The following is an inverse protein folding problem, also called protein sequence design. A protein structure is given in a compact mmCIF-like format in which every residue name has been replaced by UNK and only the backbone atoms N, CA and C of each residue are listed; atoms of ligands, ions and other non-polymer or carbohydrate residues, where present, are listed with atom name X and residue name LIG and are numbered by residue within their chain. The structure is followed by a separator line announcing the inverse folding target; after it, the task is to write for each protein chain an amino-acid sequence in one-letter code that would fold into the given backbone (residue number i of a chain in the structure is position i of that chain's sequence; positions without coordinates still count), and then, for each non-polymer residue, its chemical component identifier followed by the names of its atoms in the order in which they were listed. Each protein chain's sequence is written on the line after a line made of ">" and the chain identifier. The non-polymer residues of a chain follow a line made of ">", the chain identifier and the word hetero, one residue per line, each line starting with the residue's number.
data_IF_335851749166
#
_entry.id   IF_335851749166
#
_cell.length_a   1.000
_cell.length_b   1.000
_cell.length_c   1.000
_cell.angle_alpha   90.00
_cell.angle_beta   90.00
_cell.angle_gamma   90.00
#
_symmetry.space_group_name_H-M   'P 1'
#
loop_
_entity.id
_entity.type
_entity.pdbx_description
1 polymer ?
#
# COMPACT_ATOMS: atom_id res chain seq x y z
N UNK A 1 20.02 -2.03 -2.48
CA UNK A 1 19.70 -3.06 -2.31
C UNK A 1 18.78 -2.95 -3.72
N UNK A 2 17.64 -4.03 -3.67
CA UNK A 2 16.59 -4.33 -4.85
C UNK A 2 15.70 -3.44 -3.84
N UNK A 3 15.44 -3.61 -2.40
CA UNK A 3 14.02 -2.68 -1.38
C UNK A 3 14.71 -1.96 -1.12
N UNK A 4 15.28 -1.25 -1.15
CA UNK A 4 15.82 -0.18 -0.83
C UNK A 4 15.44 1.01 -1.69
N UNK A 5 14.37 0.92 -2.55
CA UNK A 5 13.60 2.33 -2.78
C UNK A 5 12.06 2.81 -1.92
N UNK A 6 12.05 1.61 -0.85
CA UNK A 6 11.23 2.37 -0.23
C UNK A 6 11.65 3.51 0.84
N UNK A 7 12.89 4.00 1.27
CA UNK A 7 13.45 4.58 1.75
C UNK A 7 13.63 5.93 1.08
N UNK A 8 13.88 6.39 0.19
CA UNK A 8 13.60 7.63 -0.73
C UNK A 8 12.47 8.25 -0.41
N UNK A 9 11.39 6.99 -0.94
CA UNK A 9 9.66 7.30 -0.59
C UNK A 9 9.48 8.14 0.45
N UNK A 10 9.57 7.14 1.78
CA UNK A 10 9.13 7.24 2.93
C UNK A 10 10.24 8.80 3.27
N UNK A 11 11.16 9.69 3.25
CA UNK A 11 11.85 10.59 3.23
C UNK A 11 10.88 11.75 2.17
N UNK A 12 10.36 11.21 1.04
CA UNK A 12 10.40 12.56 -0.13
C UNK A 12 8.65 12.55 0.98
N UNK A 13 7.77 11.70 1.31
CA UNK A 13 7.07 11.97 1.75
C UNK A 13 6.95 12.39 3.41
N UNK A 14 7.89 12.15 3.80
CA UNK A 14 7.97 12.79 5.35
C UNK A 14 7.84 14.26 5.41
N UNK A 15 9.05 14.75 4.51
CA UNK A 15 9.03 16.28 3.71
C UNK A 15 7.54 16.76 3.49
N UNK A 16 6.79 16.25 2.48
CA UNK A 16 5.39 16.35 1.66
C UNK A 16 4.73 16.25 3.26
N UNK A 17 4.63 15.69 4.15
CA UNK A 17 3.95 15.65 5.39
C UNK A 17 3.79 17.02 6.06
N UNK A 18 5.10 17.01 6.28
CA UNK A 18 5.55 18.39 7.14
C UNK A 18 4.68 19.66 6.66
N UNK A 19 5.11 20.42 4.74
CA UNK A 19 4.65 20.93 4.66
C UNK A 19 2.97 20.88 4.59
N UNK A 20 2.43 19.62 3.72
CA UNK A 20 0.74 19.59 4.45
C UNK A 20 0.46 19.86 5.43
N UNK A 21 1.04 19.69 6.42
CA UNK A 21 0.31 19.76 7.89
C UNK A 21 0.44 20.80 8.78
N UNK A 22 1.52 21.86 7.87
CA UNK A 22 1.74 22.88 8.40
C UNK A 22 0.72 24.05 7.79
N UNK A 23 0.43 24.31 6.14
CA UNK A 23 -0.42 24.51 5.53
C UNK A 23 -1.78 24.27 6.16
N UNK A 24 -2.25 22.93 6.33
CA UNK A 24 -3.65 22.47 7.10
C UNK A 24 -3.81 23.11 8.45
N UNK A 25 -2.57 23.64 9.49
CA UNK A 25 -2.56 24.44 10.92
C UNK A 25 -3.11 26.10 10.32
N UNK A 26 -2.01 26.64 9.34
CA UNK A 26 -2.25 27.89 8.72
C UNK A 26 -3.38 28.65 7.70
N UNK A 27 -3.44 27.51 7.12
CA UNK A 27 -4.59 28.19 5.74
C UNK A 27 -5.07 26.71 5.40
N UNK A 28 -6.31 25.97 5.93
CA UNK A 28 -7.06 25.00 6.16
C UNK A 28 -7.30 24.97 4.56
N UNK A 29 -8.08 26.10 3.68
CA UNK A 29 -8.43 25.66 2.50
C UNK A 29 -7.61 25.43 1.58
N UNK A 30 -6.38 25.98 1.72
CA UNK A 30 -5.30 25.69 0.70
C UNK A 30 -4.45 24.21 1.03
N UNK A 31 -4.69 23.82 2.52
CA UNK A 31 -4.08 22.88 2.72
C UNK A 31 -5.01 21.58 2.11
N UNK A 32 -5.92 21.92 2.19
CA UNK A 32 -6.97 20.67 1.80
C UNK A 32 -6.99 20.67 0.31
N UNK A 33 -7.17 21.57 -0.29
CA UNK A 33 -6.69 21.66 -1.92
C UNK A 33 -5.60 20.89 -2.32
N UNK A 34 -5.02 21.13 -1.74
CA UNK A 34 -3.10 20.52 -1.76
C UNK A 34 -3.25 19.46 -1.81
N UNK A 35 -3.95 18.51 -0.78
CA UNK A 35 -4.01 17.21 0.04
C UNK A 35 -5.27 16.30 -1.23
N UNK A 36 -6.13 16.86 -1.99
CA UNK A 36 -6.96 16.83 -3.08
C UNK A 36 -6.69 16.47 -4.09
N UNK A 37 -5.43 17.58 -4.56
CA UNK A 37 -4.91 18.01 -5.85
C UNK A 37 -3.64 16.90 -5.68
N UNK A 38 -2.78 16.68 -4.46
CA UNK A 38 -1.81 15.24 -4.47
C UNK A 38 -2.54 14.40 -4.56
N UNK A 39 -3.73 13.89 -3.68
CA UNK A 39 -4.48 12.75 -4.01
C UNK A 39 -4.60 11.94 -5.32
N UNK A 40 -5.35 13.01 -6.00
CA UNK A 40 -5.76 13.15 -7.34
C UNK A 40 -4.50 12.65 -8.04
N UNK A 41 -3.81 13.60 -8.51
CA UNK A 41 -1.88 12.92 -8.97
C UNK A 41 -1.55 11.47 -8.57
N UNK A 42 -1.74 11.17 -7.38
CA UNK A 42 -1.53 9.88 -6.75
C UNK A 42 -1.78 8.56 -8.06
N UNK A 43 -3.17 8.85 -8.07
CA UNK A 43 -4.37 7.96 -8.45
C UNK A 43 -3.60 8.07 -10.35
N UNK A 44 -3.74 9.25 -10.83
CA UNK A 44 -3.76 9.54 -12.31
C UNK A 44 -2.03 8.91 -12.74
N UNK A 45 -1.20 9.24 -11.90
CA UNK A 45 -0.10 8.62 -12.44
C UNK A 45 0.40 7.56 -12.43
N UNK A 46 0.05 6.17 -11.89
CA UNK A 46 -0.24 5.05 -11.61
C UNK A 46 -0.68 4.62 -13.24
N UNK A 47 -1.88 5.42 -13.03
CA UNK A 47 -2.89 5.02 -14.22
C UNK A 47 -2.52 4.78 -15.35
N UNK A 48 -1.88 6.27 -15.64
CA UNK A 48 -1.26 6.79 -17.28
C UNK A 48 -0.31 6.17 -17.72
N UNK A 49 1.04 5.41 -16.86
CA UNK A 49 1.91 5.23 -16.71
C UNK A 49 1.63 3.51 -17.63
N UNK A 50 0.78 2.80 -16.76
CA UNK A 50 0.55 1.86 -17.10
C UNK A 50 -0.36 1.41 -18.65
N UNK A 51 -1.26 2.55 -18.93
CA UNK A 51 -2.10 2.26 -19.94
C UNK A 51 -0.87 3.04 -21.14
N UNK A 52 0.17 3.69 -20.60
CA UNK A 52 0.56 4.95 -22.09
C UNK A 52 1.77 3.64 -22.34
N UNK A 53 2.62 3.20 -21.48
CA UNK A 53 3.76 2.32 -21.45
C UNK A 53 3.16 1.06 -21.65
N UNK A 54 2.05 0.44 -21.58
CA UNK A 54 1.72 -0.98 -21.66
C UNK A 54 2.39 -1.92 -20.82
N UNK A 55 1.69 -1.43 -20.01
CA UNK A 55 2.76 -2.09 -18.75
C UNK A 55 1.24 -3.13 -17.96
N UNK A 56 1.82 -4.12 -17.22
CA UNK A 56 1.43 -4.87 -15.94
C UNK A 56 0.81 -4.00 -15.15
N UNK A 57 -0.42 -4.48 -14.61
CA UNK A 57 -1.01 -3.45 -13.30
C UNK A 57 -0.36 -3.90 -11.69
N UNK A 58 0.15 -4.80 -11.85
CA UNK A 58 1.58 -5.21 -10.33
C UNK A 58 2.75 -5.75 -10.96
N UNK A 59 3.71 -5.50 -10.13
CA UNK A 59 4.85 -5.40 -10.84
C UNK A 59 5.25 -7.42 -10.27
N UNK A 60 5.43 -8.16 -11.38
CA UNK A 60 5.56 -9.66 -11.84
C UNK A 60 6.52 -9.90 -11.56
N UNK A 61 7.14 -10.70 -10.60
CA UNK A 61 8.37 -11.32 -10.19
C UNK A 61 8.79 -12.50 -11.21
N UNK A 62 8.87 -12.18 -11.94
CA UNK A 62 9.08 -13.47 -12.92
C UNK A 62 10.57 -13.84 -13.37
N UNK A 63 10.78 -15.16 -13.92
CA UNK A 63 12.38 -15.33 -13.06
C UNK A 63 12.88 -14.22 -14.03
N UNK A 64 12.85 -13.57 -15.24
CA UNK A 64 13.96 -12.52 -15.80
C UNK A 64 13.65 -11.70 -15.01
N UNK A 65 12.87 -10.86 -14.34
CA UNK A 65 12.60 -9.96 -13.29
C UNK A 65 14.03 -10.29 -12.26
N UNK A 66 13.71 -11.35 -11.81
CA UNK A 66 14.69 -11.50 -10.70
C UNK A 66 16.42 -11.63 -11.23
N UNK A 67 16.60 -12.05 -12.21
CA UNK A 67 18.06 -12.11 -12.37
C UNK A 67 18.79 -10.46 -12.94
N UNK A 68 17.67 -9.89 -12.86
CA UNK A 68 18.24 -8.20 -13.16
C UNK A 68 16.85 -7.38 -12.72
N UNK A 69 16.41 -7.27 -11.73
CA UNK A 69 15.28 -6.08 -11.21
C UNK A 69 15.38 -5.10 -11.24
N UNK A 70 16.78 -4.87 -10.99
CA UNK A 70 17.22 -3.35 -10.84
C UNK A 70 17.03 -2.64 -12.11
N UNK A 71 17.32 -3.49 -14.13
CA UNK A 71 17.60 -3.06 -15.46
C UNK A 71 16.00 -2.71 -15.48
N UNK A 72 14.97 -3.70 -14.82
CA UNK A 72 13.44 -4.34 -15.68
C UNK A 72 12.83 -3.03 -15.71
N UNK A 73 11.87 -2.80 -16.78
CA UNK A 73 11.51 -1.61 -17.11
C UNK A 73 10.23 -1.37 -16.23
N UNK A 74 9.33 -2.34 -15.66
CA UNK A 74 8.73 -2.17 -14.62
C UNK A 74 8.95 -1.84 -13.15
N UNK A 75 10.34 -2.26 -12.96
CA UNK A 75 10.78 -1.81 -11.66
C UNK A 75 11.26 -0.34 -11.68
N UNK A 76 11.72 0.30 -12.62
CA UNK A 76 12.30 1.62 -12.66
C UNK A 76 11.16 2.23 -13.05
N UNK A 77 10.27 1.98 -14.25
CA UNK A 77 8.66 2.81 -14.19
C UNK A 77 8.08 2.87 -13.38
N UNK A 78 7.20 1.57 -13.00
CA UNK A 78 6.10 1.55 -11.89
C UNK A 78 6.05 1.14 -10.80
N UNK A 79 6.94 0.94 -10.50
CA UNK A 79 7.33 0.08 -8.64
C UNK A 79 7.99 1.14 -8.14
N UNK A 80 9.44 1.38 -8.87
CA UNK A 80 10.47 2.63 -7.23
C UNK A 80 10.08 4.09 -7.06
N UNK A 81 9.32 4.17 -8.55
CA UNK A 81 9.11 5.70 -8.07
C UNK A 81 8.06 6.52 -7.12
N UNK A 82 8.62 7.16 -6.25
CA UNK A 82 7.78 7.58 -5.10
C UNK A 82 6.23 8.10 -5.68
N UNK A 83 6.24 9.09 -6.76
CA UNK A 83 5.22 9.07 -7.12
C UNK A 83 4.01 8.23 -7.78
N UNK A 84 4.57 7.10 -7.71
CA UNK A 84 3.18 6.20 -8.27
C UNK A 84 3.33 5.29 -6.93
N UNK A 85 3.81 5.65 -5.80
CA UNK A 85 3.05 5.43 -4.51
C UNK A 85 2.95 5.89 -3.43
N UNK A 86 2.65 6.90 -3.81
CA UNK A 86 2.52 8.05 -3.33
C UNK A 86 0.64 7.96 -2.14
N UNK A 87 -0.38 7.29 -2.82
CA UNK A 87 -1.69 7.44 -2.45
C UNK A 87 -1.66 6.59 -1.38
N UNK A 88 -0.74 5.84 -0.78
CA UNK A 88 -1.25 5.17 1.32
C UNK A 88 -0.58 6.50 1.68
N UNK A 89 0.15 7.44 1.89
CA UNK A 89 0.92 8.45 2.79
C UNK A 89 -0.28 9.42 2.23
N UNK A 90 -0.67 9.73 1.14
CA UNK A 90 -1.42 10.73 1.30
C UNK A 90 -2.60 10.71 1.54
N UNK A 91 -3.70 9.24 1.83
CA UNK A 91 -4.77 8.71 2.46
C UNK A 91 -4.01 8.99 4.19
N UNK A 92 -3.00 8.62 4.56
CA UNK A 92 -2.67 8.77 5.91
C UNK A 92 -2.93 9.97 6.48
N UNK A 93 -2.24 10.74 5.35
CA UNK A 93 -2.37 12.76 5.79
C UNK A 93 -4.18 13.13 5.58
N UNK A 94 -4.62 12.33 5.11
CA UNK A 94 -6.37 12.57 5.44
C UNK A 94 -6.79 11.90 6.86
N UNK A 95 -6.22 10.73 6.87
CA UNK A 95 -6.92 10.71 8.11
C UNK A 95 -6.24 10.79 9.20
N UNK A 96 -4.54 11.56 9.51
CA UNK A 96 -4.35 12.04 10.41
C UNK A 96 -4.39 13.54 10.80
N UNK A 97 -5.28 14.09 10.01
CA UNK A 97 -6.11 15.48 9.81
C UNK A 97 -7.17 14.93 10.35
N UNK A 98 -8.74 14.18 10.01
CA UNK A 98 -9.47 13.67 10.89
C UNK A 98 -9.14 13.28 12.13
N UNK A 99 -8.31 12.43 12.43
CA UNK A 99 -7.57 11.83 14.01
C UNK A 99 -7.33 13.05 15.07
N UNK A 100 -6.55 13.82 14.21
CA UNK A 100 -6.30 15.32 14.90
C UNK A 100 -7.74 16.27 15.27
N UNK A 101 -8.56 16.28 14.74
CA UNK A 101 -9.83 16.86 14.85
C UNK A 101 -10.83 16.31 15.56
N UNK A 102 -10.81 15.03 15.83
CA UNK A 102 -11.54 14.25 16.77
C UNK A 102 -10.69 13.82 17.75
N UNK A 103 -9.90 13.75 18.34
CA UNK A 103 -8.84 13.22 19.12
C UNK A 103 -9.86 14.24 20.73
N UNK A 104 -9.80 15.09 20.49
CA UNK A 104 -10.86 15.82 22.10
C UNK A 104 -12.22 15.40 21.97
N UNK A 105 -13.06 14.94 20.92
CA UNK A 105 -14.43 14.53 20.94
C UNK A 105 -14.56 13.19 21.50
N UNK A 106 -15.61 13.09 22.72
CA UNK A 106 -16.00 12.15 23.15
C UNK A 106 -17.05 11.28 22.13
N UNK A 107 -16.65 11.68 20.47
CA UNK A 107 -18.10 10.99 19.29
C UNK A 107 -17.34 9.72 19.73
N UNK A 108 -18.00 8.44 19.53
CA UNK A 108 -18.03 7.50 19.26
C UNK A 108 -18.96 7.08 18.37
N UNK A 109 -18.71 6.11 17.29
CA UNK A 109 -19.13 5.11 16.26
C UNK A 109 -20.67 4.23 17.03
N UNK A 110 -21.63 4.60 16.44
CA UNK A 110 -22.78 3.69 16.75
C UNK A 110 -22.01 1.90 16.67
N UNK A 111 -22.32 1.37 17.99
CA UNK A 111 -22.50 -0.40 17.22
C UNK A 111 -22.35 -0.86 16.08
N UNK A 112 -23.60 -0.65 15.41
CA UNK A 112 -23.88 -0.75 13.89
C UNK A 112 -22.65 -0.33 13.20
N UNK A 113 -22.36 1.28 13.00
CA UNK A 113 -22.05 1.64 12.50
C UNK A 113 -20.58 1.35 12.33
N UNK A 114 -19.91 0.89 13.85
CA UNK A 114 -18.41 0.43 13.87
C UNK A 114 -18.23 -1.20 13.13
N UNK A 115 -19.16 -2.01 13.36
CA UNK A 115 -18.92 -3.41 12.84
C UNK A 115 -19.19 -3.48 11.43
N UNK A 116 -20.12 -2.38 10.87
CA UNK A 116 -20.22 -2.35 9.31
C UNK A 116 -18.72 -1.58 8.97
N UNK A 117 -17.68 -0.78 9.35
CA UNK A 117 -17.01 0.32 8.93
C UNK A 117 -16.06 -0.81 9.40
N UNK A 118 -15.72 -2.33 10.00
CA UNK A 118 -15.12 -3.10 10.50
C UNK A 118 -14.84 -3.87 8.90
N UNK A 119 -16.28 -4.37 8.98
CA UNK A 119 -16.74 -5.67 7.96
C UNK A 119 -16.38 -5.11 6.85
N UNK A 120 -16.45 -3.89 6.30
CA UNK A 120 -16.59 -3.35 4.91
C UNK A 120 -15.09 -3.27 4.33
N UNK A 121 -14.48 -2.87 5.80
CA UNK A 121 -12.65 -2.32 5.83
C UNK A 121 -12.04 -3.65 5.13
N UNK A 122 -12.28 -4.92 5.84
CA UNK A 122 -12.00 -6.03 6.01
C UNK A 122 -12.61 -6.82 4.06
N UNK A 123 -13.49 -6.53 3.89
CA UNK A 123 -13.96 -6.58 2.49
C UNK A 123 -13.33 -5.52 1.51
N UNK A 124 -13.06 -4.91 1.80
CA UNK A 124 -11.91 -3.72 0.62
C UNK A 124 -10.76 -4.20 0.53
N UNK A 125 -9.92 -4.65 1.72
CA UNK A 125 -8.53 -5.46 1.81
C UNK A 125 -8.83 -6.77 1.20
N UNK A 126 -9.63 -7.42 1.15
CA UNK A 126 -9.45 -9.10 0.77
C UNK A 126 -10.09 -8.59 -1.17
N UNK A 127 -10.98 -7.76 -0.90
CA UNK A 127 -11.09 -7.59 -2.55
C UNK A 127 -9.81 -6.73 -3.15
N UNK A 128 -9.26 -6.47 -2.91
CA UNK A 128 -8.07 -5.94 -3.14
C UNK A 128 -7.15 -6.94 -3.66
N UNK A 129 -6.92 -7.62 -2.50
CA UNK A 129 -6.25 -9.31 -2.98
C UNK A 129 -6.84 -9.69 -4.25
N UNK A 130 -7.75 -10.55 -3.73
CA UNK A 130 -8.30 -11.52 -4.71
C UNK A 130 -8.41 -10.62 -6.28
N UNK A 131 -8.94 -9.48 -6.45
CA UNK A 131 -9.04 -8.92 -8.06
C UNK A 131 -7.42 -8.61 -8.14
N UNK A 132 -6.49 -8.81 -7.46
CA UNK A 132 -4.86 -8.51 -7.92
C UNK A 132 -4.55 -10.09 -8.25
N UNK A 133 -5.22 -11.42 -8.09
CA UNK A 133 -4.80 -12.66 -8.35
C UNK A 133 -5.00 -12.69 -9.91
N UNK A 134 -6.20 -11.91 -10.78
CA UNK A 134 -6.49 -12.23 -12.22
C UNK A 134 -4.86 -11.45 -13.04
N UNK A 135 -4.55 -10.61 -12.44
CA UNK A 135 -2.96 -9.69 -13.13
C UNK A 135 -1.73 -11.26 -13.16
N UNK A 136 -2.04 -12.33 -12.38
CA UNK A 136 -0.79 -13.44 -11.90
C UNK A 136 -1.71 -14.49 -13.18
N UNK A 137 -2.65 -14.45 -13.52
CA UNK A 137 -2.74 -15.18 -14.53
C UNK A 137 -2.46 -15.65 -15.98
N UNK A 138 -2.17 -16.40 -16.19
CA UNK A 138 -1.38 -16.67 -17.81
C UNK A 138 -2.45 -16.67 -18.59
N UNK A 139 -3.45 -17.16 -18.39
CA UNK A 139 -4.94 -17.02 -19.57
C UNK A 139 -5.86 -15.78 -19.29
N UNK A 140 -5.43 -14.64 -18.73
CA UNK A 140 -5.92 -13.36 -18.63
C UNK A 140 -5.30 -12.86 -19.76
N UNK A 141 -5.97 -12.32 -20.54
CA UNK A 141 -5.34 -12.03 -21.66
C UNK A 141 -5.61 -9.89 -20.92
N UNK A 142 -4.63 -9.40 -22.04
CA UNK A 142 -3.79 -8.08 -21.37
C UNK A 142 -4.74 -6.88 -21.73
N UNK A 143 -5.07 -6.11 -21.02
CA UNK A 143 -6.13 -5.35 -21.15
C UNK A 143 -5.58 -3.64 -20.27
N UNK A 144 -4.79 -2.79 -21.38
CA UNK A 144 -4.80 -1.76 -20.65
C UNK A 144 -5.31 -0.81 -19.39
N UNK A 145 -6.63 -0.94 -19.93
CA UNK A 145 -7.73 0.11 -19.27
C UNK A 145 -7.71 -0.71 -18.08
N UNK A 146 -7.91 -1.75 -17.83
CA UNK A 146 -8.13 -3.16 -16.58
C UNK A 146 -7.09 -2.48 -15.71
N UNK A 147 -5.81 -2.86 -17.12
CA UNK A 147 -4.20 -2.64 -15.72
C UNK A 147 -4.20 -1.08 -15.16
N UNK A 148 -4.30 -0.48 -15.87
CA UNK A 148 -4.48 1.06 -15.57
C UNK A 148 -5.47 1.58 -14.51
N UNK A 149 -6.33 1.09 -14.21
CA UNK A 149 -8.00 1.35 -13.20
C UNK A 149 -7.07 0.44 -12.39
N UNK A 150 -6.61 -1.11 -12.32
CA UNK A 150 -6.38 -1.61 -11.02
C UNK A 150 -4.81 -0.46 -10.65
N UNK A 151 -4.06 -0.39 -11.27
CA UNK A 151 -2.91 -0.18 -11.40
C UNK A 151 -3.03 1.68 -10.16
N UNK A 152 -3.45 2.30 -10.50
CA UNK A 152 -4.67 3.41 -9.94
C UNK A 152 -5.03 3.38 -8.45
N UNK A 153 -6.08 2.41 -8.25
CA UNK A 153 -7.01 2.77 -7.70
C UNK A 153 -6.74 1.14 -6.85
N UNK A 154 -5.96 0.45 -6.72
CA UNK A 154 -5.79 -0.99 -5.57
C UNK A 154 -5.29 -0.61 -4.40
N UNK A 155 -4.04 0.72 -4.66
CA UNK A 155 -4.18 1.18 -3.39
C UNK A 155 -4.77 2.24 -2.73
N UNK A 156 -5.64 2.98 -3.43
CA UNK A 156 -6.78 3.48 -2.69
C UNK A 156 -7.50 2.73 -2.20
N UNK A 157 -8.33 1.34 -2.12
CA UNK A 157 -8.66 0.65 -1.76
C UNK A 157 -7.99 0.11 -0.68
N UNK A 158 -6.76 -0.36 -0.59
CA UNK A 158 -6.29 -0.91 0.27
C UNK A 158 -5.66 0.42 1.95
N UNK A 159 -5.60 1.24 1.11
CA UNK A 159 -5.20 2.37 2.21
C UNK A 159 -6.42 3.23 3.18
N UNK A 160 -7.65 3.18 2.20
CA UNK A 160 -8.94 3.33 2.85
C UNK A 160 -9.34 2.03 3.48
N UNK A 161 -9.22 1.27 3.62
CA UNK A 161 -9.71 -0.28 4.17
C UNK A 161 -8.98 -0.23 5.65
N UNK A 162 -7.28 -0.37 5.47
CA UNK A 162 -6.35 0.01 6.47
C UNK A 162 -6.87 1.06 7.33
N UNK A 163 -7.17 2.82 6.93
CA UNK A 163 -7.92 3.51 7.54
C UNK A 163 -9.01 3.15 8.22
N UNK A 164 -10.20 2.62 7.31
CA UNK A 164 -11.14 2.21 7.98
C UNK A 164 -11.16 1.23 9.19
N UNK A 165 -9.94 0.14 9.75
CA UNK A 165 -9.58 -0.54 10.33
C UNK A 165 -9.40 0.19 11.56
N UNK A 166 -8.42 1.22 11.42
CA UNK A 166 -7.65 2.09 12.58
C UNK A 166 -8.90 3.25 12.94
N UNK A 167 -9.77 3.43 12.45
CA UNK A 167 -10.58 4.41 12.82
C UNK A 167 -11.98 3.31 13.94
N UNK A 168 -11.94 2.28 13.38
CA UNK A 168 -13.40 1.64 14.01
C UNK A 168 -12.82 1.06 15.26
N UNK A 169 -10.88 0.58 15.35
CA UNK A 169 -10.45 0.62 17.06
C UNK A 169 -10.18 1.33 17.17
N UNK A 170 -10.11 2.92 17.37
CA UNK A 170 -9.89 4.24 17.54
C UNK A 170 -11.11 4.77 18.20
N UNK A 171 -12.33 4.78 17.69
CA UNK A 171 -13.67 5.50 17.96
C UNK A 171 -14.82 4.37 17.77
N UNK A 172 -14.35 3.29 17.45
CA UNK A 172 -15.43 2.45 17.44
C UNK A 172 -15.35 1.32 18.75
N UNK A 173 -16.65 0.21 18.28
CA UNK A 173 -17.30 -0.89 19.14
C UNK A 173 -16.38 -2.66 18.78
N UNK A 174 -15.31 -1.99 17.93
CA UNK A 174 -14.76 -3.49 17.67
C UNK A 174 -13.60 -3.59 19.16
N UNK A 175 -14.04 -4.25 19.71
CA UNK A 175 -13.05 -4.73 20.86
C UNK A 175 -11.98 -5.36 20.52
N UNK A 176 -12.38 -6.57 19.61
CA UNK A 176 -11.44 -7.93 19.53
C UNK A 176 -10.22 -7.07 18.71
N UNK A 177 -10.76 -6.16 17.54
CA UNK A 177 -9.71 -5.64 16.53
C UNK A 177 -8.58 -4.91 17.50
N UNK A 178 -9.19 -4.08 17.89
CA UNK A 178 -8.40 -3.06 19.14
C UNK A 178 -7.40 -3.91 20.21
N UNK A 179 -8.22 -5.06 20.59
CA UNK A 179 -7.25 -5.82 21.62
C UNK A 179 -6.20 -6.23 20.85
N UNK A 180 -6.55 -6.88 19.37
CA UNK A 180 -5.19 -7.61 19.18
C UNK A 180 -3.96 -6.28 18.89
N UNK A 181 -4.80 -5.09 17.72
CA UNK A 181 -3.66 -4.46 17.22
C UNK A 181 -3.14 -3.23 18.37
N UNK A 182 -3.67 -3.40 19.57
CA UNK A 182 -3.03 -2.91 20.95
C UNK A 182 -2.05 -4.06 21.94
N UNK A 183 -1.84 -4.82 21.46
CA UNK A 183 -1.23 -5.75 21.82
C UNK A 183 0.21 -5.49 21.68
N UNK A 184 0.88 -5.80 23.25
CA UNK A 184 1.99 -5.29 23.66
C UNK A 184 3.28 -6.27 23.28
N UNK A 185 3.22 -7.16 23.02
CA UNK A 185 3.95 -7.97 22.17
C UNK A 185 4.56 -7.38 20.91
N UNK A 186 3.07 -6.34 19.96
CA UNK A 186 3.95 -5.50 18.74
C UNK A 186 4.72 -4.49 19.22
N UNK A 187 5.23 -4.02 20.21
CA UNK A 187 5.85 -3.17 20.43
C UNK A 187 7.41 -3.76 19.86
N UNK A 188 8.08 -4.60 21.08
CA UNK A 188 9.11 -4.90 20.18
C UNK A 188 9.40 -5.49 19.12
N UNK A 189 8.70 -6.01 18.39
CA UNK A 189 8.40 -6.36 17.29
C UNK A 189 8.43 -5.39 15.53
N UNK A 190 7.19 -4.49 16.28
CA UNK A 190 7.45 -2.46 15.73
C UNK A 190 9.18 -2.63 15.58
N UNK A 191 9.63 -2.23 16.27
CA UNK A 191 11.08 -1.51 16.35
C UNK A 191 12.11 -2.81 15.85
N UNK A 192 12.20 -4.17 15.51
CA UNK A 192 12.15 -4.94 14.35
C UNK A 192 12.16 -4.67 13.16
N UNK A 193 11.01 -4.41 12.76
CA UNK A 193 10.69 -4.34 11.38
C UNK A 193 11.40 -3.82 10.55
N UNK A 194 12.15 -2.59 10.73
CA UNK A 194 13.25 -1.76 10.03
C UNK A 194 14.00 -2.76 9.64
N UNK A 195 14.69 -3.45 11.01
CA UNK A 195 16.09 -4.53 10.96
C UNK A 195 15.51 -5.68 9.64
N UNK A 196 14.25 -6.42 9.91
CA UNK A 196 13.64 -7.24 9.15
C UNK A 196 13.74 -6.75 7.43
N UNK A 197 13.18 -5.86 7.74
CA UNK A 197 13.29 -4.98 6.19
C UNK A 197 14.50 -4.75 4.91
N UNK A 198 15.69 -4.33 6.40
CA UNK A 198 16.97 -4.49 5.63
C UNK A 198 17.44 -6.00 5.42
N UNK A 199 17.40 -6.78 6.03
CA UNK A 199 17.80 -8.23 5.71
C UNK A 199 16.83 -9.33 5.12
N UNK A 200 15.62 -9.24 5.06
CA UNK A 200 15.01 -10.16 4.19
C UNK A 200 15.22 -10.48 3.20
N UNK A 201 15.56 -9.75 1.63
CA UNK A 201 16.03 -9.81 0.08
C UNK A 201 17.85 -10.46 0.59
N UNK A 202 18.17 -10.60 1.68
CA UNK A 202 19.49 -11.18 1.66
C UNK A 202 19.36 -12.88 1.81
N UNK A 203 18.51 -13.46 2.47
CA UNK A 203 17.81 -14.51 2.42
C UNK A 203 16.85 -14.98 1.52
N UNK A 204 15.74 -14.30 0.97
CA UNK A 204 15.70 -14.30 -0.17
C UNK A 204 16.40 -15.26 -1.41
N UNK A 205 17.59 -14.41 -1.71
CA UNK A 205 19.00 -14.34 -2.76
C UNK A 205 19.61 -15.55 -2.38
N UNK A 206 19.69 -15.72 -0.97
CA UNK A 206 20.40 -16.74 -0.87
C UNK A 206 19.74 -18.03 -1.00
N UNK A 207 18.38 -17.93 -0.52
CA UNK A 207 17.65 -19.54 -1.01
C UNK A 207 17.42 -19.11 -2.38
N UNK A 208 17.49 -18.35 -3.26
CA UNK A 208 17.44 -18.67 -4.49
C UNK A 208 18.71 -19.40 -5.04
N UNK A 209 19.76 -18.36 -4.94
CA UNK A 209 21.31 -18.62 -5.02
C UNK A 209 21.51 -20.39 -4.43
N UNK A 210 21.19 -20.72 -3.91
CA UNK A 210 20.74 -22.20 -3.37
C UNK A 210 20.81 -22.92 -4.33
N UNK A 211 19.14 -23.08 -4.89
CA UNK A 211 18.84 -24.08 -5.85
C UNK A 211 19.60 -23.70 -6.54
N UNK A 212 20.19 -25.05 -7.25
CA UNK A 212 21.55 -25.42 -8.36
C UNK A 212 20.49 -26.29 -9.01
N UNK A 213 19.18 -26.78 -8.32
CA UNK A 213 18.55 -27.18 -9.67
C UNK A 213 17.41 -26.64 -10.43
N UNK A 214 16.66 -27.08 -11.44
CA UNK A 214 15.48 -26.37 -12.05
C UNK A 214 14.77 -26.60 -11.49
N UNK A 215 13.84 -25.59 -10.49
CA UNK A 215 13.16 -25.55 -9.90
C UNK A 215 11.66 -25.70 -11.02
N UNK A 216 10.80 -26.43 -10.93
CA UNK A 216 9.23 -26.64 -11.87
C UNK A 216 8.44 -26.10 -10.99
N UNK A 217 7.84 -24.96 -11.59
CA UNK A 217 6.94 -24.65 -10.62
C UNK A 217 5.40 -25.53 -11.16
N UNK A 218 4.62 -25.71 -10.51
CA UNK A 218 3.31 -26.32 -10.65
C UNK A 218 2.27 -25.60 -10.19
N UNK A 219 1.06 -25.59 -10.74
CA UNK A 219 -0.22 -24.53 -10.05
C UNK A 219 -0.12 -25.01 -8.77
N UNK A 220 0.40 -26.20 -8.34
CA UNK A 220 0.03 -26.56 -7.07
C UNK A 220 0.98 -25.52 -5.79
N UNK A 221 2.17 -25.51 -6.58
CA UNK A 221 3.62 -25.25 -5.63
C UNK A 221 3.19 -23.49 -5.62
N UNK A 222 2.65 -22.80 -6.63
CA UNK A 222 2.74 -21.20 -6.42
C UNK A 222 1.02 -20.76 -5.20
N UNK A 223 0.28 -22.32 -5.51
CA UNK A 223 -1.10 -21.47 -4.57
C UNK A 223 -1.05 -21.97 -3.11
N UNK A 224 -0.25 -22.93 -2.87
CA UNK A 224 0.35 -23.68 -1.49
C UNK A 224 1.10 -22.87 -0.59
#
# INVERSE_FOLDING_TARGET
>A
MIHSWYLPCDFHFFILGIIVAMLLNKHKRIGFSLLVFLFILSVIIPFALTVVYLRPALLQFYPDALRAPKSHPDFRLTYTKSHTRAVPYIVGMFAGYIYYRLKNTTKNLSRISSHALTLGSFLLLFATVVTGSIFYDRYHEYNAIESGAYAGLHRVAWSIGTVGLLFSASYGHATVLKSVLSWSPWIPLGKLVYGAYLIHMTFQLRSVAMSTTPQYFTYFDVVS
#
